data_IF_151078709869
#
_entry.id   IF_151078709869
#
_cell.length_a   1.000
_cell.length_b   1.000
_cell.length_c   1.000
_cell.angle_alpha   90.00
_cell.angle_beta   90.00
_cell.angle_gamma   90.00
#
_symmetry.space_group_name_H-M   'P 1'
#
loop_
_entity.id
_entity.type
_entity.pdbx_description
1 polymer ?
#
# COMPACT_ATOMS: atom_id res chain seq x y z
N UNK A 1 -22.77 -72.30 -3.74
CA UNK A 1 -21.80 -71.59 -4.41
C UNK A 1 -22.31 -70.80 -5.51
N UNK A 2 -22.12 -69.50 -5.40
CA UNK A 2 -21.92 -68.43 -4.39
C UNK A 2 -22.08 -66.86 -5.18
N UNK A 3 -22.92 -65.79 -4.07
CA UNK A 3 -23.68 -64.73 -4.63
C UNK A 3 -22.62 -63.96 -5.24
N UNK A 4 -23.06 -63.58 -6.68
CA UNK A 4 -21.93 -62.38 -6.74
C UNK A 4 -22.87 -61.43 -6.40
N UNK A 5 -22.44 -60.51 -5.89
CA UNK A 5 -23.07 -58.84 -5.35
C UNK A 5 -21.95 -57.89 -5.88
N UNK A 6 -22.62 -57.41 -7.01
CA UNK A 6 -21.66 -56.33 -7.82
C UNK A 6 -22.05 -55.18 -7.01
N UNK A 7 -20.57 -54.92 -6.17
CA UNK A 7 -20.69 -53.53 -5.53
C UNK A 7 -20.45 -52.04 -6.12
N UNK A 8 -21.71 -51.68 -6.73
CA UNK A 8 -21.46 -50.15 -7.17
C UNK A 8 -20.80 -49.62 -5.72
N UNK A 9 -19.22 -49.39 -6.33
CA UNK A 9 -18.85 -48.12 -5.40
C UNK A 9 -18.92 -47.07 -5.97
N UNK A 10 -19.46 -46.16 -4.88
CA UNK A 10 -19.69 -44.68 -5.31
C UNK A 10 -18.57 -43.75 -4.86
N UNK A 11 -17.62 -43.62 -6.11
CA UNK A 11 -16.62 -42.90 -5.81
C UNK A 11 -16.99 -41.26 -5.41
N UNK A 12 -17.94 -40.73 -4.83
CA UNK A 12 -17.91 -39.21 -4.83
C UNK A 12 -17.30 -38.80 -3.29
N UNK A 13 -16.65 -37.95 -3.06
CA UNK A 13 -16.16 -37.02 -1.82
C UNK A 13 -15.01 -36.50 -2.27
N UNK A 14 -14.60 -35.46 -3.20
CA UNK A 14 -13.47 -34.74 -3.00
C UNK A 14 -13.66 -33.35 -3.75
N UNK A 15 -14.85 -32.89 -3.74
CA UNK A 15 -15.58 -31.63 -4.11
C UNK A 15 -15.91 -30.64 -3.17
N UNK A 16 -16.07 -30.69 -2.57
CA UNK A 16 -16.72 -30.11 -1.74
C UNK A 16 -15.80 -28.81 -0.99
N UNK A 17 -14.47 -28.82 -0.67
CA UNK A 17 -13.66 -28.28 -0.17
C UNK A 17 -13.26 -26.88 -0.92
N UNK A 18 -13.51 -27.47 -2.14
CA UNK A 18 -12.48 -26.45 -3.31
C UNK A 18 -13.73 -25.51 -3.35
N UNK A 19 -15.19 -26.00 -3.72
CA UNK A 19 -16.35 -25.08 -3.75
C UNK A 19 -16.49 -24.26 -2.89
N UNK A 20 -16.23 -24.24 -1.56
CA UNK A 20 -16.64 -23.71 -0.34
C UNK A 20 -15.52 -22.81 -0.31
N UNK A 21 -14.14 -22.70 -0.64
CA UNK A 21 -13.16 -21.70 -0.71
C UNK A 21 -13.46 -20.88 -2.10
N UNK A 22 -13.82 -21.20 -3.08
CA UNK A 22 -13.98 -20.36 -4.28
C UNK A 22 -15.34 -19.35 -4.15
N UNK A 23 -16.61 -19.47 -3.52
CA UNK A 23 -17.39 -19.06 -3.00
C UNK A 23 -17.18 -18.19 -1.88
N UNK A 24 -16.12 -18.42 -1.11
CA UNK A 24 -15.82 -17.36 -0.07
C UNK A 24 -14.98 -16.28 -0.26
N UNK A 25 -14.07 -16.85 -1.05
CA UNK A 25 -12.85 -16.02 -2.10
C UNK A 25 -14.27 -14.95 -2.72
N UNK A 26 -14.45 -15.39 -3.83
CA UNK A 26 -15.19 -14.23 -4.29
C UNK A 26 -16.38 -13.17 -3.57
N UNK A 27 -17.21 -13.63 -2.11
CA UNK A 27 -17.80 -12.90 -1.20
C UNK A 27 -16.55 -12.22 -1.04
N UNK A 28 -15.21 -12.60 -0.42
CA UNK A 28 -14.45 -11.43 0.07
C UNK A 28 -14.25 -10.24 -0.69
N UNK A 29 -14.11 -10.65 -2.42
CA UNK A 29 -13.94 -9.70 -3.43
C UNK A 29 -15.32 -9.15 -3.64
N UNK A 30 -16.53 -9.05 -3.23
CA UNK A 30 -17.67 -8.40 -3.39
C UNK A 30 -17.52 -7.69 -2.49
N UNK A 31 -17.44 -7.60 -1.05
CA UNK A 31 -17.13 -7.03 -0.19
C UNK A 31 -16.43 -5.85 -0.15
N UNK A 32 -14.82 -6.24 -0.57
CA UNK A 32 -14.04 -5.36 -1.13
C UNK A 32 -14.65 -4.08 -1.99
N UNK A 33 -15.48 -4.37 -3.25
CA UNK A 33 -16.06 -3.44 -4.34
C UNK A 33 -17.34 -2.72 -3.62
N UNK A 34 -17.63 -3.14 -1.97
CA UNK A 34 -18.74 -2.46 -1.50
C UNK A 34 -17.99 -1.95 -0.75
N UNK A 35 -16.48 -1.70 -0.78
CA UNK A 35 -15.79 -0.64 0.64
C UNK A 35 -15.98 -1.51 1.79
N UNK A 36 -16.24 -2.77 2.35
CA UNK A 36 -16.46 -3.36 3.33
C UNK A 36 -15.34 -4.25 3.36
N UNK A 37 -14.27 -3.69 4.31
CA UNK A 37 -12.86 -4.09 4.60
C UNK A 37 -13.16 -5.11 5.41
N UNK A 38 -13.57 -5.21 6.63
CA UNK A 38 -14.00 -6.21 7.75
C UNK A 38 -14.58 -7.12 7.01
N UNK A 39 -15.36 -6.67 6.37
CA UNK A 39 -16.61 -8.31 6.03
C UNK A 39 -15.56 -8.82 4.99
N UNK A 40 -14.86 -8.11 4.17
CA UNK A 40 -13.73 -8.85 3.33
C UNK A 40 -12.78 -9.73 3.55
N UNK A 41 -12.36 -9.52 5.20
CA UNK A 41 -11.30 -9.79 5.98
C UNK A 41 -11.97 -11.72 6.08
N UNK A 42 -13.35 -11.05 7.11
CA UNK A 42 -13.74 -12.08 6.91
C UNK A 42 -13.78 -13.37 6.46
N UNK A 43 -14.78 -13.02 5.21
CA UNK A 43 -14.42 -14.10 4.20
C UNK A 43 -13.05 -14.58 3.61
N UNK A 44 -11.79 -13.76 3.51
CA UNK A 44 -10.65 -14.36 3.10
C UNK A 44 -10.00 -15.03 4.02
N UNK A 45 -10.24 -14.60 5.13
CA UNK A 45 -9.35 -15.46 6.87
C UNK A 45 -10.08 -16.96 6.98
N UNK A 46 -11.29 -17.14 6.40
CA UNK A 46 -11.78 -18.47 5.97
C UNK A 46 -11.18 -18.95 4.72
N UNK A 47 -11.07 -18.19 4.16
CA UNK A 47 -10.23 -19.19 2.85
C UNK A 47 -9.00 -19.56 3.02
N UNK A 48 -7.99 -18.64 3.87
CA UNK A 48 -6.47 -19.06 4.46
C UNK A 48 -6.42 -19.83 5.60
N UNK A 49 -7.37 -19.76 6.26
CA UNK A 49 -7.74 -21.30 7.16
C UNK A 49 -7.86 -22.73 6.48
N UNK A 50 -8.74 -22.80 5.15
CA UNK A 50 -8.29 -23.85 5.11
C UNK A 50 -7.17 -24.16 3.56
N UNK A 51 -6.95 -22.75 3.11
CA UNK A 51 -5.48 -23.13 1.95
C UNK A 51 -5.02 -21.93 2.28
N UNK A 52 -3.79 -21.34 3.01
CA UNK A 52 -2.93 -20.71 3.56
C UNK A 52 -2.32 -20.53 2.22
N UNK A 53 -2.15 -21.16 0.58
CA UNK A 53 -1.59 -20.93 -0.38
C UNK A 53 -2.82 -20.63 -1.80
N UNK A 54 -4.12 -20.39 -1.05
CA UNK A 54 -4.66 -20.27 -2.13
C UNK A 54 -4.94 -18.64 -3.28
N UNK A 55 -4.76 -19.37 -4.15
CA UNK A 55 -4.20 -18.49 -5.25
C UNK A 55 -5.53 -19.07 -6.30
N UNK A 56 -5.90 -18.11 -7.49
CA UNK A 56 -6.74 -18.37 -8.48
C UNK A 56 -5.94 -18.04 -9.83
N UNK A 57 -6.46 -17.98 -11.00
CA UNK A 57 -6.61 -17.74 -12.45
C UNK A 57 -7.21 -17.42 -13.09
N UNK A 58 -7.01 -16.00 -13.47
CA UNK A 58 -7.69 -15.29 -14.34
C UNK A 58 -7.28 -14.91 -16.17
N UNK A 59 -7.71 -16.04 -16.28
CA UNK A 59 -6.53 -16.39 -17.72
C UNK A 59 -5.31 -16.32 -17.21
N UNK A 60 -4.61 -15.73 -17.76
CA UNK A 60 -2.60 -15.52 -17.02
C UNK A 60 -2.49 -14.77 -15.65
N UNK A 61 -3.52 -14.27 -15.28
CA UNK A 61 -3.48 -13.30 -14.12
C UNK A 61 -3.44 -14.63 -12.94
N UNK A 62 -2.08 -14.43 -12.05
CA UNK A 62 -2.74 -14.70 -10.31
C UNK A 62 -2.58 -14.02 -10.03
N UNK A 63 -3.51 -14.47 -8.67
CA UNK A 63 -4.42 -14.04 -7.77
C UNK A 63 -4.42 -14.77 -6.50
N UNK A 64 -3.47 -14.65 -5.66
CA UNK A 64 -3.28 -14.71 -4.52
C UNK A 64 -4.21 -14.20 -3.63
N UNK A 65 -5.04 -15.13 -2.81
CA UNK A 65 -6.10 -14.35 -1.40
C UNK A 65 -5.17 -13.56 -0.61
N UNK A 66 -4.02 -13.79 -0.62
CA UNK A 66 -2.76 -12.79 0.47
C UNK A 66 -3.58 -11.57 -0.62
N UNK A 67 -3.03 -10.94 -1.82
CA UNK A 67 -3.24 -10.07 -2.63
C UNK A 67 -4.51 -9.42 -1.91
N UNK A 68 -5.54 -9.44 -1.84
CA UNK A 68 -6.93 -9.39 -1.33
C UNK A 68 -7.19 -9.09 0.44
N UNK A 69 -6.25 -9.90 1.18
CA UNK A 69 -5.99 -9.76 2.39
C UNK A 69 -5.50 -8.24 2.87
N UNK A 70 -4.37 -8.12 1.92
CA UNK A 70 -3.55 -6.48 2.41
C UNK A 70 -4.15 -5.49 1.86
N UNK A 71 -4.85 -5.53 0.62
CA UNK A 71 -5.79 -4.75 0.27
C UNK A 71 -7.16 -4.46 1.14
N UNK A 72 -7.81 -5.50 1.77
CA UNK A 72 -8.95 -5.29 3.31
C UNK A 72 -7.91 -4.35 4.25
N UNK A 73 -7.22 -4.78 4.15
CA UNK A 73 -5.67 -4.01 5.88
C UNK A 73 -5.67 -2.55 5.05
N UNK A 74 -5.31 -2.25 3.67
CA UNK A 74 -4.65 -1.40 3.28
C UNK A 74 -5.59 -0.04 3.00
N UNK A 75 -7.34 -0.39 2.89
CA UNK A 75 -8.66 0.26 2.65
C UNK A 75 -8.41 0.53 4.47
N UNK A 76 -8.51 0.21 5.14
CA UNK A 76 -8.18 -0.28 6.68
C UNK A 76 -7.50 1.30 7.05
N UNK A 77 -6.54 1.22 6.94
CA UNK A 77 -5.37 2.37 7.56
C UNK A 77 -4.24 1.20 8.06
N UNK A 78 -4.91 -0.38 8.04
CA UNK A 78 -4.01 -0.92 8.67
C UNK A 78 -2.44 -1.90 7.86
N UNK A 79 -1.85 -0.73 7.77
CA UNK A 79 -0.59 -0.47 6.93
C UNK A 79 0.56 -1.87 7.12
N UNK A 80 0.70 -1.90 8.65
CA UNK A 80 1.63 -3.25 8.70
C UNK A 80 1.02 -4.38 8.63
N UNK A 81 -0.03 -4.64 8.87
CA UNK A 81 -0.56 -6.16 8.22
C UNK A 81 -1.02 -5.67 7.20
N UNK A 82 -1.70 -5.00 6.10
CA UNK A 82 -1.14 -4.60 4.83
C UNK A 82 0.03 -5.04 3.75
N UNK A 83 1.22 -4.77 4.69
CA UNK A 83 2.77 -5.06 4.11
C UNK A 83 2.86 -6.86 4.30
N UNK A 84 2.64 -6.95 5.46
CA UNK A 84 2.57 -8.58 5.87
C UNK A 84 2.32 -9.40 5.29
N UNK A 85 0.63 -8.75 4.56
CA UNK A 85 -0.03 -9.59 3.93
C UNK A 85 0.74 -9.62 2.17
N UNK A 86 1.09 -8.45 1.70
CA UNK A 86 1.54 -8.42 0.29
C UNK A 86 2.76 -9.28 0.28
N UNK A 87 3.87 -9.13 1.58
CA UNK A 87 4.86 -10.10 1.24
C UNK A 87 4.89 -11.47 1.23
N UNK A 88 3.62 -11.91 1.01
CA UNK A 88 3.23 -13.33 1.20
C UNK A 88 3.07 -13.93 0.11
N UNK A 89 2.56 -13.43 -0.80
CA UNK A 89 2.81 -13.60 -2.09
C UNK A 89 3.71 -13.58 -3.13
N UNK A 90 4.66 -12.03 -2.63
CA UNK A 90 6.12 -11.86 -3.53
C UNK A 90 6.97 -12.51 -3.34
N UNK A 91 7.29 -13.45 -2.34
CA UNK A 91 8.36 -13.96 -1.88
C UNK A 91 8.24 -15.89 -2.61
N UNK A 92 6.95 -15.91 -3.07
CA UNK A 92 6.66 -17.22 -4.11
C UNK A 92 6.84 -16.73 -5.69
N UNK A 93 6.12 -15.57 -6.09
CA UNK A 93 5.86 -15.05 -6.94
C UNK A 93 6.21 -14.11 -7.65
N UNK A 94 7.28 -13.87 -9.05
CA UNK A 94 7.58 -12.25 -8.97
C UNK A 94 6.70 -11.86 -9.84
N UNK A 95 5.70 -12.66 -10.71
CA UNK A 95 4.91 -11.82 -11.09
C UNK A 95 3.34 -11.79 -10.91
N UNK A 96 3.41 -11.55 -9.35
CA UNK A 96 2.05 -11.00 -8.21
C UNK A 96 2.35 -9.04 -8.56
N UNK A 97 2.05 -8.58 -9.40
CA UNK A 97 2.38 -7.21 -9.88
C UNK A 97 1.25 -6.21 -9.50
N UNK A 98 -0.01 -7.26 -8.95
CA UNK A 98 -1.21 -6.08 -8.14
C UNK A 98 -0.75 -6.14 -6.64
N UNK A 99 0.08 -7.50 -5.69
CA UNK A 99 0.64 -7.06 -4.67
C UNK A 99 1.88 -6.04 -4.15
N UNK A 100 2.65 -6.23 -5.47
CA UNK A 100 3.74 -5.50 -5.62
C UNK A 100 3.19 -4.07 -5.48
N UNK A 101 2.20 -3.65 -6.47
CA UNK A 101 1.50 -2.01 -6.32
C UNK A 101 0.86 -1.73 -5.00
N UNK A 102 0.53 -2.65 -4.48
CA UNK A 102 -0.19 -1.87 -3.15
C UNK A 102 0.87 -2.43 -2.11
N UNK A 103 1.75 -2.55 -2.06
CA UNK A 103 3.05 -2.81 -0.97
C UNK A 103 4.05 -1.60 -1.34
N UNK A 104 3.74 -1.43 -2.86
CA UNK A 104 4.76 0.41 -2.90
C UNK A 104 3.33 1.14 -2.36
N UNK A 105 2.39 1.36 -2.56
CA UNK A 105 1.47 2.15 -1.97
C UNK A 105 1.28 1.60 -0.27
N UNK A 106 1.38 0.44 -0.18
CA UNK A 106 1.48 0.81 1.85
C UNK A 106 3.08 2.03 2.05
N UNK A 107 4.02 1.65 1.36
CA UNK A 107 5.29 2.07 1.74
C UNK A 107 4.88 3.65 1.97
N UNK A 108 3.92 4.14 1.06
CA UNK A 108 3.75 5.57 0.68
C UNK A 108 3.15 6.23 1.83
N UNK A 109 2.00 5.35 1.88
CA UNK A 109 0.67 5.78 3.78
C UNK A 109 1.22 5.04 5.11
N UNK A 110 2.16 4.75 5.44
CA UNK A 110 3.00 3.90 6.31
C UNK A 110 3.32 4.89 7.47
N UNK A 111 3.11 5.07 8.17
CA UNK A 111 4.13 5.72 9.19
C UNK A 111 5.56 5.99 9.16
N UNK A 112 6.21 7.16 9.14
CA UNK A 112 7.41 7.10 8.68
C UNK A 112 7.86 7.72 7.42
N UNK A 113 6.33 7.70 6.57
CA UNK A 113 6.81 8.75 5.44
C UNK A 113 6.12 10.18 5.57
N UNK A 114 6.95 10.67 4.77
CA UNK A 114 7.22 12.11 5.19
C UNK A 114 5.73 13.08 4.57
N UNK A 115 5.10 12.33 3.54
CA UNK A 115 3.77 12.42 3.15
C UNK A 115 2.73 12.81 4.21
N UNK A 116 2.11 13.69 4.35
CA UNK A 116 1.41 13.47 5.65
C UNK A 116 -0.03 13.11 5.24
N UNK A 117 -0.28 12.38 6.24
CA UNK A 117 -1.69 12.62 6.71
C UNK A 117 -2.25 13.96 7.30
N UNK A 118 -3.85 14.43 6.50
CA UNK A 118 -4.89 15.73 6.30
C UNK A 118 -4.19 16.15 7.82
N UNK A 119 -3.72 17.33 7.89
CA UNK A 119 -3.17 17.89 8.75
C UNK A 119 -2.69 17.69 10.08
N UNK A 120 -1.29 17.93 10.38
CA UNK A 120 -0.76 18.33 11.65
C UNK A 120 -0.06 19.34 12.20
N UNK A 121 0.23 20.33 12.96
CA UNK A 121 0.51 21.20 13.60
C UNK A 121 2.10 22.29 13.09
N UNK A 122 1.95 23.09 13.34
CA UNK A 122 3.28 24.16 12.77
C UNK A 122 4.41 23.74 14.06
N UNK A 123 5.82 23.42 13.68
CA UNK A 123 6.59 23.57 14.22
C UNK A 123 7.17 24.67 14.98
N UNK A 124 7.78 24.85 16.09
CA UNK A 124 8.17 26.12 16.94
C UNK A 124 8.96 26.60 16.14
N UNK A 125 9.31 28.27 15.76
CA UNK A 125 10.25 28.98 14.89
C UNK A 125 10.96 29.37 15.79
N UNK A 126 12.30 29.95 15.38
CA UNK A 126 12.89 30.55 15.70
C UNK A 126 12.86 32.33 16.70
N UNK A 127 11.76 32.49 15.69
CA UNK A 127 11.24 34.06 16.45
C UNK A 127 10.24 33.70 17.70
N UNK A 128 9.62 32.35 17.88
CA UNK A 128 8.63 31.83 18.86
C UNK A 128 9.55 31.59 20.14
N UNK A 129 10.97 31.04 19.86
CA UNK A 129 11.59 30.49 21.06
C UNK A 129 12.06 31.64 21.56
N UNK A 130 12.76 32.71 20.23
CA UNK A 130 13.22 34.12 21.01
C UNK A 130 12.61 35.12 21.74
N UNK A 131 11.35 34.85 21.34
CA UNK A 131 10.32 35.93 21.98
C UNK A 131 9.94 35.27 23.48
N UNK A 132 10.02 33.56 23.66
CA UNK A 132 9.19 32.86 24.41
C UNK A 132 11.00 33.56 25.38
N UNK A 133 11.98 33.15 25.12
CA UNK A 133 13.11 33.69 26.27
C UNK A 133 13.28 35.14 26.87
N UNK A 134 12.66 35.55 25.55
CA UNK A 134 12.72 36.99 25.80
C UNK A 134 11.69 37.61 26.96
N UNK A 135 11.02 36.90 27.17
CA UNK A 135 9.51 37.28 28.22
C UNK A 135 9.78 36.44 29.09
N UNK A 136 10.76 36.21 29.20
CA UNK A 136 11.45 35.19 30.74
C UNK A 136 11.09 33.86 30.88
N UNK A 137 10.65 33.27 29.97
CA UNK A 137 9.90 32.03 30.34
C UNK A 137 11.13 31.22 30.55
N UNK A 138 10.87 30.58 31.50
CA UNK A 138 11.99 29.57 31.58
C UNK A 138 12.66 28.37 30.76
N UNK A 139 14.16 28.11 30.52
CA UNK A 139 14.68 27.78 29.13
C UNK A 139 14.15 25.95 29.49
N UNK A 140 13.61 25.54 30.41
CA UNK A 140 13.38 24.03 30.32
C UNK A 140 11.73 24.01 30.37
N UNK A 141 11.30 25.15 30.42
CA UNK A 141 9.86 25.23 29.57
C UNK A 141 9.72 25.01 28.17
N UNK A 142 10.59 26.02 28.13
CA UNK A 142 10.47 25.94 26.15
C UNK A 142 11.23 24.72 25.54
N UNK A 143 12.23 23.99 26.58
CA UNK A 143 12.82 22.98 25.95
C UNK A 143 11.56 21.74 25.72
N UNK A 144 10.63 21.72 26.54
CA UNK A 144 9.36 20.96 26.84
C UNK A 144 8.73 20.93 25.28
N UNK A 145 8.18 22.62 25.12
CA UNK A 145 7.34 23.25 24.34
C UNK A 145 7.84 22.37 22.84
N UNK A 146 9.07 22.57 22.88
CA UNK A 146 9.99 22.29 21.65
C UNK A 146 10.07 20.83 21.57
N UNK A 147 9.95 20.51 22.32
CA UNK A 147 10.00 18.47 22.42
C UNK A 147 8.61 18.40 21.73
N UNK A 148 7.65 19.10 21.73
CA UNK A 148 6.00 18.54 21.99
C UNK A 148 5.83 18.77 20.13
N UNK A 149 6.53 19.90 20.47
CA UNK A 149 6.19 20.75 18.52
C UNK A 149 7.05 20.10 17.73
N UNK A 150 8.15 20.40 18.16
CA UNK A 150 9.27 19.96 16.83
C UNK A 150 10.15 21.52 16.65
N UNK A 151 10.83 21.80 15.95
CA UNK A 151 11.72 22.73 16.18
C UNK A 151 12.15 23.19 14.52
N UNK A 152 11.79 24.26 13.80
CA UNK A 152 11.65 24.99 12.13
C UNK A 152 13.02 25.17 12.14
N UNK A 153 14.06 25.34 12.64
CA UNK A 153 15.33 26.11 12.14
C UNK A 153 16.60 25.19 12.88
N UNK A 154 17.92 25.65 11.85
CA UNK A 154 18.82 24.97 12.80
C UNK A 154 19.23 25.56 13.40
N UNK A 155 20.03 24.96 14.68
CA UNK A 155 21.19 25.56 15.39
C UNK A 155 22.59 25.71 14.89
N UNK A 156 22.56 27.21 13.84
CA UNK A 156 23.75 27.08 13.58
C UNK A 156 24.73 28.00 14.58
N UNK A 157 25.98 28.62 14.87
CA UNK A 157 26.39 29.33 16.50
C UNK A 157 26.03 30.33 15.78
N UNK A 158 25.44 31.12 15.02
CA UNK A 158 24.76 32.78 15.45
C UNK A 158 23.95 32.13 16.30
N UNK A 159 22.65 31.47 15.69
CA UNK A 159 21.30 31.25 16.14
C UNK A 159 21.91 31.00 17.92
N UNK A 160 22.63 29.82 18.22
CA UNK A 160 23.40 29.21 19.22
C UNK A 160 23.54 30.79 19.88
N UNK A 161 24.54 31.16 19.44
CA UNK A 161 25.02 32.86 20.34
C UNK A 161 23.87 33.55 20.81
N UNK A 162 22.74 34.07 19.33
CA UNK A 162 21.50 34.60 19.61
C UNK A 162 20.38 33.84 21.04
N UNK A 163 20.14 32.90 20.90
CA UNK A 163 19.27 31.98 21.97
C UNK A 163 20.40 32.54 23.30
N UNK A 164 21.79 31.85 23.67
CA UNK A 164 22.61 32.69 24.43
C UNK A 164 22.26 34.00 25.24
N UNK A 165 22.51 34.23 24.52
CA UNK A 165 22.08 36.11 24.62
C UNK A 165 20.94 36.41 25.35
N UNK A 166 19.97 35.45 25.15
CA UNK A 166 18.83 35.85 25.50
C UNK A 166 18.46 34.41 26.87
N UNK A 167 19.48 33.97 27.57
CA UNK A 167 19.11 33.31 28.58
C UNK A 167 19.12 32.13 28.34
N UNK A 168 18.60 30.99 26.82
CA UNK A 168 18.55 30.29 26.52
C UNK A 168 20.09 29.59 27.42
N UNK A 169 19.87 28.30 28.10
CA UNK A 169 21.01 27.53 28.96
C UNK A 169 21.11 26.45 28.00
N UNK A 170 22.66 25.38 28.67
CA UNK A 170 22.95 24.38 27.78
C UNK A 170 21.79 23.06 27.47
N UNK A 171 21.09 23.26 28.68
CA UNK A 171 19.92 21.95 28.24
C UNK A 171 18.73 22.25 26.95
N UNK A 172 18.71 23.40 27.21
CA UNK A 172 17.79 24.50 26.07
C UNK A 172 18.58 23.70 24.38
N UNK A 173 19.86 24.24 24.63
CA UNK A 173 20.71 23.89 23.22
C UNK A 173 20.62 22.75 22.48
N UNK A 174 20.72 22.06 23.90
CA UNK A 174 20.97 19.96 23.22
C UNK A 174 19.60 19.92 23.19
N UNK A 175 18.94 19.71 24.07
CA UNK A 175 17.64 19.38 23.51
C UNK A 175 16.92 20.05 21.93
N UNK A 176 16.80 21.40 21.83
CA UNK A 176 16.97 21.74 20.36
C UNK A 176 17.91 21.20 18.87
N UNK A 177 19.29 21.22 19.70
CA UNK A 177 20.05 20.21 19.30
C UNK A 177 19.54 18.60 18.39
N UNK A 178 19.37 17.86 19.93
CA UNK A 178 18.74 16.57 19.46
C UNK A 178 17.81 16.45 18.63
N UNK A 179 16.46 17.33 19.02
CA UNK A 179 15.44 17.35 18.06
C UNK A 179 15.51 17.33 16.82
N UNK A 180 16.89 18.05 16.20
CA UNK A 180 16.92 18.39 14.86
C UNK A 180 17.80 17.11 14.46
N UNK A 181 18.50 16.54 15.01
CA UNK A 181 19.40 15.30 14.44
C UNK A 181 18.37 13.97 14.32
N UNK A 182 17.07 14.23 15.69
CA UNK A 182 16.35 13.64 15.51
C UNK A 182 15.10 13.07 13.96
N UNK A 183 15.04 14.61 13.96
CA UNK A 183 13.97 15.14 12.71
C UNK A 183 15.19 14.63 11.20
N UNK A 184 16.20 14.92 11.48
CA UNK A 184 16.95 14.56 9.98
C UNK A 184 16.96 13.01 9.63
N UNK A 185 16.99 12.30 11.00
CA UNK A 185 17.12 10.90 10.87
C UNK A 185 16.17 10.37 10.29
N UNK A 186 14.91 11.07 10.93
CA UNK A 186 13.19 10.54 10.80
C UNK A 186 13.29 11.09 9.11
N UNK A 187 13.66 11.88 8.58
CA UNK A 187 13.72 12.66 7.43
C UNK A 187 14.49 11.67 6.21
N UNK A 188 15.54 11.26 7.01
CA UNK A 188 16.48 10.70 5.70
C UNK A 188 15.61 8.86 5.52
N UNK A 189 15.07 8.10 6.70
CA UNK A 189 14.38 7.35 6.96
C UNK A 189 13.07 7.27 5.72
N UNK A 190 12.76 8.31 5.95
CA UNK A 190 11.16 8.30 4.83
C UNK A 190 11.65 9.03 3.73
N UNK A 191 12.80 9.45 3.67
CA UNK A 191 13.44 9.83 1.69
C UNK A 191 13.82 8.20 1.31
N UNK A 192 14.24 7.55 2.23
CA UNK A 192 14.82 5.94 1.94
C UNK A 192 13.29 4.80 1.75
N UNK A 193 12.75 5.40 2.79
CA UNK A 193 11.11 4.48 2.49
C UNK A 193 10.43 5.10 1.37
N UNK A 194 10.42 6.43 1.00
CA UNK A 194 9.56 6.71 -0.66
C UNK A 194 10.47 6.33 -1.75
N UNK A 195 11.73 6.12 -1.54
CA UNK A 195 12.58 6.11 -3.12
C UNK A 195 12.28 4.32 -2.82
N UNK A 196 12.19 3.50 -1.72
CA UNK A 196 11.39 1.97 -2.39
C UNK A 196 10.53 2.04 -2.66
N UNK A 197 9.29 2.61 -1.93
CA UNK A 197 7.54 3.20 -2.85
C UNK A 197 7.76 3.04 -3.78
N UNK A 198 8.48 4.05 -4.30
CA UNK A 198 8.73 4.34 -5.70
C UNK A 198 9.36 3.32 -6.62
N UNK A 199 10.02 2.47 -6.38
CA UNK A 199 10.76 1.36 -7.28
C UNK A 199 9.82 0.25 -6.75
N UNK A 200 8.92 -0.21 -5.76
CA UNK A 200 8.01 -0.88 -5.93
C UNK A 200 6.70 -0.53 -7.43
N UNK A 201 6.07 0.48 -7.21
CA UNK A 201 5.22 0.84 -7.94
C UNK A 201 5.65 1.21 -9.40
N UNK A 202 6.96 1.52 -9.98
CA UNK A 202 7.68 1.22 -11.36
C UNK A 202 7.52 0.26 -11.80
N UNK A 203 8.19 -0.70 -10.74
CA UNK A 203 8.41 -2.32 -11.06
C UNK A 203 6.88 -3.03 -11.74
N UNK A 204 6.14 -2.63 -10.54
CA UNK A 204 4.43 -3.10 -10.72
C UNK A 204 4.08 -2.89 -11.69
N UNK A 205 3.90 -1.35 -11.66
CA UNK A 205 3.34 -0.94 -13.42
C UNK A 205 4.28 -1.31 -14.07
N UNK A 206 5.10 -1.52 -14.32
CA UNK A 206 5.80 -1.89 -15.25
C UNK A 206 5.38 -3.62 -15.59
N UNK A 207 5.08 -4.45 -15.00
CA UNK A 207 4.71 -5.65 -14.74
C UNK A 207 3.56 -5.89 -15.33
N UNK A 208 2.64 -4.83 -14.83
CA UNK A 208 1.45 -5.10 -15.29
C UNK A 208 0.89 -4.43 -16.62
N UNK A 209 1.68 -3.40 -16.96
CA UNK A 209 1.79 -3.09 -18.89
C UNK A 209 2.05 -3.80 -19.46
N UNK A 210 3.07 -4.70 -19.14
CA UNK A 210 3.76 -6.33 -19.80
C UNK A 210 2.82 -6.99 -20.22
N UNK A 211 2.13 -7.13 -18.65
CA UNK A 211 1.25 -8.19 -19.01
C UNK A 211 0.05 -8.22 -19.52
N UNK A 212 -0.54 -6.81 -19.58
CA UNK A 212 -1.72 -6.51 -20.52
C UNK A 212 -1.07 -6.84 -21.70
N UNK A 213 -0.06 -6.15 -22.35
CA UNK A 213 -0.01 -6.21 -23.82
C UNK A 213 0.51 -8.01 -23.86
N UNK A 214 1.01 -8.64 -23.30
CA UNK A 214 1.29 -10.39 -23.35
C UNK A 214 -0.33 -11.05 -24.01
N UNK A 215 -1.66 -11.00 -22.87
CA UNK A 215 -2.32 -11.13 -22.99
C UNK A 215 -3.15 -11.02 -24.45
N UNK A 216 -2.96 -9.36 -24.23
CA UNK A 216 -3.74 -8.67 -25.64
C UNK A 216 -3.29 -9.19 -27.21
N UNK A 217 -1.97 -9.82 -27.09
CA UNK A 217 -1.22 -10.25 -28.09
C UNK A 217 -1.22 -11.88 -27.90
N UNK A 218 -1.12 -12.34 -27.15
CA UNK A 218 -0.98 -13.73 -26.82
C UNK A 218 -2.64 -14.79 -26.34
N UNK A 219 -3.56 -14.21 -26.06
CA UNK A 219 -4.65 -15.09 -25.93
C UNK A 219 -6.07 -14.34 -26.71
N UNK A 220 -7.07 -15.57 -26.80
CA UNK A 220 -7.94 -14.90 -27.41
C UNK A 220 -8.93 -13.86 -26.44
N UNK A 221 -8.93 -14.02 -25.17
CA UNK A 221 -9.69 -13.64 -24.33
C UNK A 221 -9.10 -12.14 -24.27
N UNK A 222 -7.67 -12.13 -24.77
CA UNK A 222 -7.48 -10.83 -24.55
C UNK A 222 -8.24 -9.22 -24.82
N UNK A 223 -8.64 -9.95 -25.91
CA UNK A 223 -9.52 -8.78 -26.78
C UNK A 223 -10.93 -8.54 -25.71
N UNK A 224 -10.89 -8.68 -25.24
CA UNK A 224 -12.14 -8.39 -23.80
C UNK A 224 -11.24 -7.88 -22.50
N UNK A 225 -9.93 -7.65 -22.39
CA UNK A 225 -9.58 -7.35 -21.44
C UNK A 225 -8.89 -5.68 -21.89
N UNK A 226 -9.09 -4.85 -21.00
CA UNK A 226 -9.27 -3.29 -21.02
C UNK A 226 -9.42 -2.99 -22.51
N UNK A 227 -10.56 -3.57 -23.49
CA UNK A 227 -11.05 -2.79 -24.80
C UNK A 227 -10.68 -1.62 -25.05
N UNK A 228 -11.52 0.08 -23.79
CA UNK A 228 -11.09 0.97 -23.88
C UNK A 228 -9.56 1.82 -23.57
N UNK A 229 -8.96 0.38 -23.00
CA UNK A 229 -7.96 1.18 -22.53
C UNK A 229 -7.64 1.80 -21.41
N UNK A 230 -8.61 1.97 -20.98
CA UNK A 230 -8.45 3.15 -19.33
C UNK A 230 -7.83 2.29 -18.66
N UNK A 231 -6.90 1.11 -18.45
CA UNK A 231 -6.63 0.40 -17.37
C UNK A 231 -4.69 1.31 -17.80
N UNK A 232 -4.51 0.77 -19.56
CA UNK A 232 -3.65 0.98 -19.90
C UNK A 232 -3.14 2.30 -19.84
N UNK A 233 -4.35 3.25 -19.97
CA UNK A 233 -3.72 4.68 -20.12
C UNK A 233 -3.83 5.11 -18.31
N UNK A 234 -4.50 4.89 -17.62
CA UNK A 234 -3.76 4.81 -15.92
C UNK A 234 -2.58 4.03 -15.61
N UNK A 235 -2.44 3.40 -15.81
CA UNK A 235 -0.71 2.97 -16.09
C UNK A 235 0.27 3.85 -16.78
N UNK A 236 0.57 4.06 -18.02
CA UNK A 236 0.64 5.57 -18.30
C UNK A 236 1.26 6.44 -17.63
N UNK A 237 -0.07 7.17 -17.22
CA UNK A 237 0.07 8.58 -16.55
C UNK A 237 0.52 8.25 -15.07
N UNK A 238 0.44 7.45 -14.70
CA UNK A 238 1.01 6.79 -13.04
C UNK A 238 2.79 6.52 -13.65
N UNK A 239 2.90 6.04 -14.55
CA UNK A 239 4.38 5.94 -14.96
C UNK A 239 5.11 7.41 -15.24
N UNK A 240 4.15 8.53 -16.04
CA UNK A 240 4.84 9.47 -16.07
C UNK A 240 5.16 10.26 -14.88
N UNK A 241 3.61 9.73 -14.08
CA UNK A 241 4.05 11.03 -12.56
C UNK A 241 5.35 10.38 -11.46
N UNK A 242 5.05 8.94 -11.91
CA UNK A 242 6.53 8.57 -11.30
C UNK A 242 8.12 8.94 -12.26
N UNK A 243 8.40 9.33 -13.24
CA UNK A 243 9.37 10.11 -14.02
C UNK A 243 9.61 11.76 -14.10
N UNK A 244 8.73 11.99 -13.24
CA UNK A 244 8.69 13.58 -12.88
C UNK A 244 10.38 14.12 -11.76
N UNK A 245 10.54 15.27 -12.14
CA UNK A 245 11.63 15.53 -11.25
C UNK A 245 11.13 16.09 -9.40
N UNK A 246 10.25 16.23 -9.65
CA UNK A 246 9.46 16.44 -8.23
C UNK A 246 8.48 15.64 -8.52
N UNK A 247 7.76 14.70 -7.56
CA UNK A 247 7.01 13.63 -7.46
C UNK A 247 5.90 14.52 -6.60
N UNK A 248 4.71 14.07 -7.26
CA UNK A 248 3.52 14.23 -6.75
C UNK A 248 3.03 13.00 -6.59
N UNK A 249 3.35 12.99 -4.57
CA UNK A 249 2.94 11.58 -4.08
C UNK A 249 1.53 11.18 -4.38
N UNK A 250 0.41 12.55 -3.93
CA UNK A 250 -1.09 12.70 -3.93
C UNK A 250 -1.69 11.78 -4.79
N UNK A 251 -1.17 12.46 -6.14
CA UNK A 251 -1.30 12.39 -7.88
C UNK A 251 -1.05 10.77 -8.24
N UNK A 252 0.60 10.23 -7.91
CA UNK A 252 0.30 9.25 -8.28
C UNK A 252 0.02 8.17 -7.23
N UNK A 253 -0.55 7.93 -6.17
CA UNK A 253 -1.26 7.30 -4.81
C UNK A 253 -2.62 7.38 -5.55
N UNK A 254 -3.29 8.38 -5.84
CA UNK A 254 -4.65 8.04 -6.59
C UNK A 254 -4.74 7.36 -7.89
N UNK A 255 -3.45 8.03 -8.58
CA UNK A 255 -3.25 6.72 -9.99
C UNK A 255 -3.27 5.34 -10.10
N UNK A 256 -2.52 4.91 -9.03
CA UNK A 256 -2.16 3.57 -8.95
C UNK A 256 -3.06 2.75 -8.05
N UNK A 257 -3.41 3.60 -7.26
CA UNK A 257 -4.85 2.94 -6.15
C UNK A 257 -6.01 2.60 -7.50
N UNK A 258 -6.44 3.67 -8.14
CA UNK A 258 -7.39 3.29 -9.36
C UNK A 258 -6.86 2.06 -10.36
N UNK A 259 -5.52 2.26 -10.91
CA UNK A 259 -4.85 0.78 -11.46
C UNK A 259 -4.85 -0.30 -10.84
N UNK A 260 -4.59 -0.96 -9.25
CA UNK A 260 -4.66 -1.45 -8.82
C UNK A 260 -6.14 -2.36 -8.34
N UNK A 261 -7.23 -1.08 -8.00
CA UNK A 261 -8.81 -1.58 -8.19
C UNK A 261 -8.94 -1.93 -9.50
N UNK A 262 -8.71 -1.27 -10.55
CA UNK A 262 -9.06 -2.12 -12.40
C UNK A 262 -8.52 -3.39 -12.46
N UNK A 263 -7.54 -3.24 -12.28
CA UNK A 263 -6.57 -4.67 -12.12
C UNK A 263 -7.33 -5.76 -11.66
N UNK A 264 -7.71 -5.96 -10.21
CA UNK A 264 -8.23 -6.72 -9.52
C UNK A 264 -9.87 -6.70 -9.83
N UNK A 265 -10.17 -6.16 -10.59
CA UNK A 265 -11.80 -6.34 -11.01
C UNK A 265 -11.86 -6.99 -12.78
N UNK A 266 -10.89 -6.19 -13.59
CA UNK A 266 -10.78 -6.51 -14.85
C UNK A 266 -11.03 -8.53 -15.04
N UNK A 267 -10.66 -9.60 -14.17
CA UNK A 267 -10.85 -10.46 -14.10
C UNK A 267 -12.46 -11.29 -14.80
N UNK A 268 -13.12 -10.47 -14.07
CA UNK A 268 -14.57 -10.89 -14.12
C UNK A 268 -15.29 -10.15 -14.91
N UNK A 269 -14.60 -8.87 -15.24
CA UNK A 269 -15.50 -7.75 -16.36
C UNK A 269 -14.97 -8.61 -17.88
N UNK A 270 -13.80 -8.66 -17.93
CA UNK A 270 -13.51 -9.93 -19.14
C UNK A 270 -14.05 -10.98 -19.42
N UNK A 271 -14.59 -11.85 -18.70
CA UNK A 271 -15.23 -13.05 -18.15
C UNK A 271 -16.24 -12.83 -19.15
N UNK A 272 -17.22 -11.64 -18.24
CA UNK A 272 -18.82 -11.53 -18.80
C UNK A 272 -18.81 -11.37 -19.97
N UNK A 273 -17.73 -9.85 -20.64
CA UNK A 273 -17.90 -9.56 -21.88
C UNK A 273 -17.67 -10.34 -23.16
N UNK A 274 -16.63 -11.85 -22.71
CA UNK A 274 -16.71 -13.13 -23.61
C UNK A 274 -17.83 -13.80 -23.64
N UNK A 275 -18.42 -13.86 -22.34
CA UNK A 275 -20.41 -14.69 -21.98
C UNK A 275 -21.24 -14.22 -23.11
N UNK A 276 -20.68 -12.76 -23.31
CA UNK A 276 -21.81 -11.34 -23.97
C UNK A 276 -21.35 -11.88 -25.45
N UNK A 277 -19.77 -11.90 -25.99
CA UNK A 277 -19.68 -11.60 -26.99
C UNK A 277 -19.89 -13.34 -28.06
N UNK A 278 -20.15 -14.10 -26.82
CA UNK A 278 -20.35 -15.47 -27.64
C UNK A 278 -21.92 -15.96 -27.93
N UNK A 279 -22.91 -15.21 -27.10
CA UNK A 279 -24.10 -14.98 -27.25
C UNK A 279 -24.92 -14.59 -29.35
#
# INVERSE_FOLDING_TARGET
MKHLRLLIGFLFFAGCTSLGNQGDFQLGRQALSRAEPENALTYFNRVTAVDSGYSTYSGPLRESVWTYVGRAHYNSGRYAEARAAFDRPLLQFNDEHVARLYRGLTLVRAPGSSVPPPATRNPFSLQEVTFALKEGVDPRRVATLARDRGVAFDLSRETETQLRNLGADGALLDEIRKIRVELNRRNRASDDQLNQAAKELRSALTGLSEFLNYIRANSIQGRFWDPGGDIRGKIQESQSLLGARQLNWDAIVATAETVGYQMTEEPERAQRDEQRGRR
#
